data_IF_057920130015
#
_entry.id   IF_057920130015
#
_cell.length_a   1.000
_cell.length_b   1.000
_cell.length_c   1.000
_cell.angle_alpha   90.00
_cell.angle_beta   90.00
_cell.angle_gamma   90.00
#
_symmetry.space_group_name_H-M   'P 1'
#
loop_
_entity.id
_entity.type
_entity.pdbx_description
1 polymer ?
#
# COMPACT_ATOMS: atom_id res chain seq x y z
N UNK A 1 10.75 15.44 -10.39
CA UNK A 1 9.87 14.72 -9.09
C UNK A 1 8.29 14.61 -9.66
N UNK A 2 7.57 14.28 -10.25
CA UNK A 2 6.00 14.39 -10.09
C UNK A 2 5.92 13.61 -8.71
N UNK A 3 5.33 14.91 -8.03
CA UNK A 3 4.54 14.76 -6.88
C UNK A 3 2.84 13.50 -7.30
N UNK A 4 3.28 12.65 -6.30
CA UNK A 4 1.85 11.47 -5.99
C UNK A 4 0.60 12.65 -5.77
N UNK A 5 -0.19 12.66 -6.08
CA UNK A 5 -1.35 13.33 -5.80
C UNK A 5 -2.66 12.17 -5.28
N UNK A 6 -2.29 12.60 -3.98
CA UNK A 6 -3.38 11.94 -3.04
C UNK A 6 -5.25 12.31 -4.04
N UNK A 7 -5.40 11.21 -4.15
CA UNK A 7 -6.82 11.38 -4.51
C UNK A 7 -7.62 10.90 -3.62
N UNK A 8 -8.49 11.37 -3.00
CA UNK A 8 -9.26 10.92 -1.44
C UNK A 8 -10.78 10.65 -2.13
N UNK A 9 -11.11 9.90 -1.64
CA UNK A 9 -12.77 9.79 -1.89
C UNK A 9 -13.40 9.49 -0.11
N UNK A 10 -14.55 10.26 -0.28
CA UNK A 10 -15.63 9.38 1.18
C UNK A 10 -16.37 8.28 0.68
N UNK A 11 -16.38 7.48 1.09
CA UNK A 11 -17.33 6.10 0.51
C UNK A 11 -18.15 6.04 1.97
N UNK A 12 -18.48 6.40 2.93
CA UNK A 12 -19.70 6.40 3.79
C UNK A 12 -19.29 7.45 5.40
N UNK A 13 -20.35 7.36 5.93
CA UNK A 13 -20.30 8.04 6.91
C UNK A 13 -20.40 9.62 6.94
N UNK A 14 -20.28 10.04 5.52
CA UNK A 14 -20.67 11.36 5.86
C UNK A 14 -21.29 12.29 5.02
N UNK A 15 -22.42 12.86 4.52
CA UNK A 15 -23.66 13.37 3.66
C UNK A 15 -23.48 14.72 4.08
N UNK A 16 -23.81 15.51 3.03
CA UNK A 16 -23.35 17.08 2.81
C UNK A 16 -22.50 17.68 3.65
N UNK A 17 -21.34 17.16 3.83
CA UNK A 17 -20.28 17.75 4.54
C UNK A 17 -20.29 17.60 6.38
N UNK A 18 -21.21 16.60 6.59
CA UNK A 18 -21.52 16.60 8.09
C UNK A 18 -21.49 15.03 8.05
N UNK A 19 -20.99 14.64 9.39
CA UNK A 19 -20.95 13.10 9.76
C UNK A 19 -22.38 12.78 10.43
N UNK A 20 -22.73 11.22 9.85
CA UNK A 20 -23.89 10.77 9.86
C UNK A 20 -24.03 10.14 11.35
N UNK A 21 -22.79 9.80 11.88
CA UNK A 21 -22.32 8.68 13.38
C UNK A 21 -22.43 7.58 12.83
N UNK A 22 -22.58 7.01 11.61
CA UNK A 22 -21.97 5.76 11.06
C UNK A 22 -20.62 5.83 10.72
N UNK A 23 -19.97 4.60 10.61
CA UNK A 23 -18.68 4.33 10.11
C UNK A 23 -18.08 5.18 8.72
N UNK A 24 -16.83 6.18 9.16
CA UNK A 24 -16.31 6.87 7.80
C UNK A 24 -15.41 6.04 7.54
N UNK A 25 -15.72 5.84 6.02
CA UNK A 25 -14.75 5.08 5.59
C UNK A 25 -14.03 6.67 4.16
N UNK A 26 -12.70 5.88 4.17
CA UNK A 26 -11.94 7.16 3.40
C UNK A 26 -10.97 6.25 2.59
N UNK A 27 -11.04 6.35 1.36
CA UNK A 27 -10.11 5.98 0.50
C UNK A 27 -9.41 7.22 0.06
N UNK A 28 -7.79 6.52 -0.23
CA UNK A 28 -6.78 7.10 -0.60
C UNK A 28 -6.21 6.56 -2.32
N UNK A 29 -6.52 6.61 -3.35
CA UNK A 29 -5.86 6.15 -4.42
C UNK A 29 -4.50 6.06 -4.75
N UNK A 30 -3.66 5.23 -4.72
CA UNK A 30 -2.02 5.18 -5.39
C UNK A 30 -2.24 5.79 -6.78
N UNK A 31 -1.98 6.82 -7.42
CA UNK A 31 -1.99 7.27 -8.46
C UNK A 31 -1.13 6.47 -9.28
N UNK A 32 0.10 5.79 -8.84
CA UNK A 32 1.10 5.32 -9.66
C UNK A 32 0.85 3.95 -9.26
N UNK A 33 -0.58 3.17 -9.65
CA UNK A 33 -1.10 1.83 -9.46
C UNK A 33 -0.87 1.24 -10.64
N UNK A 34 -1.50 2.24 -11.52
CA UNK A 34 -1.00 1.75 -13.42
C UNK A 34 0.46 0.50 -13.33
N UNK A 35 1.57 0.98 -12.61
CA UNK A 35 2.77 0.20 -12.73
C UNK A 35 3.19 -0.63 -12.28
N UNK A 36 1.73 -0.91 -11.11
CA UNK A 36 2.00 -2.24 -9.92
C UNK A 36 0.96 -3.12 -10.23
N UNK A 37 -0.08 -3.54 -11.39
CA UNK A 37 -1.63 -4.07 -11.51
C UNK A 37 -1.10 -5.34 -11.51
N UNK A 38 -0.07 -6.00 -11.93
CA UNK A 38 0.58 -7.37 -11.98
C UNK A 38 1.34 -7.59 -11.00
N UNK A 39 2.18 -6.64 -10.43
CA UNK A 39 3.27 -7.41 -9.63
C UNK A 39 2.47 -7.17 -8.44
N UNK A 40 1.53 -6.31 -8.10
CA UNK A 40 0.46 -5.80 -6.66
C UNK A 40 -0.85 -6.71 -7.19
N UNK A 41 -1.06 -7.72 -8.23
CA UNK A 41 -2.14 -7.78 -8.11
C UNK A 41 -2.73 -8.39 -7.48
N UNK A 42 -3.86 -8.41 -6.78
CA UNK A 42 -4.76 -8.81 -5.74
C UNK A 42 -5.13 -10.84 -6.31
N UNK A 43 -5.47 -10.79 -7.27
CA UNK A 43 -5.85 -12.37 -7.60
C UNK A 43 -4.43 -13.06 -8.39
N UNK A 44 -4.93 -14.46 -8.51
CA UNK A 44 -3.81 -14.56 -9.31
C UNK A 44 -3.30 -14.33 -10.56
N UNK A 45 -2.03 -14.07 -11.64
CA UNK A 45 -2.64 -14.04 -12.74
C UNK A 45 -2.52 -15.35 -13.42
N UNK A 46 -3.37 -15.15 -14.67
CA UNK A 46 -3.45 -16.36 -16.12
C UNK A 46 -2.44 -16.88 -16.70
N UNK A 47 -0.59 -16.21 -16.18
CA UNK A 47 0.67 -16.30 -16.69
C UNK A 47 1.62 -16.47 -15.69
N UNK A 48 2.28 -16.56 -15.66
CA UNK A 48 4.20 -16.44 -14.66
C UNK A 48 4.90 -15.38 -15.27
N UNK A 49 4.57 -14.52 -13.92
CA UNK A 49 5.44 -13.41 -14.41
C UNK A 49 6.81 -13.04 -14.05
N UNK A 50 7.66 -12.80 -15.03
CA UNK A 50 9.16 -13.22 -14.62
C UNK A 50 9.51 -12.49 -13.82
N UNK A 51 10.63 -13.11 -13.16
CA UNK A 51 10.89 -12.61 -11.64
C UNK A 51 12.34 -11.29 -11.93
N UNK A 52 11.90 -10.57 -12.63
CA UNK A 52 12.91 -9.07 -13.22
C UNK A 52 12.32 -7.96 -13.22
N UNK A 53 12.96 -6.72 -13.35
CA UNK A 53 12.35 -5.82 -13.19
C UNK A 53 12.19 -5.00 -11.93
N UNK A 54 10.46 -4.68 -11.78
CA UNK A 54 9.65 -4.66 -11.08
C UNK A 54 9.46 -5.45 -9.95
N UNK A 55 9.30 -7.11 -10.58
CA UNK A 55 8.91 -7.88 -9.72
C UNK A 55 9.92 -8.85 -9.41
N UNK A 56 11.49 -8.36 -9.36
CA UNK A 56 12.63 -8.90 -9.02
C UNK A 56 12.19 -9.06 -7.21
N UNK A 57 13.18 -10.72 -6.92
CA UNK A 57 12.70 -10.22 -5.34
C UNK A 57 13.70 -9.52 -4.72
N UNK A 58 13.46 -9.02 -3.44
CA UNK A 58 14.16 -8.04 -2.60
C UNK A 58 14.60 -9.10 -1.24
N UNK A 59 16.07 -9.84 -2.03
CA UNK A 59 16.39 -10.74 -0.48
C UNK A 59 17.33 -9.63 0.13
N UNK A 60 17.68 -8.45 -0.25
CA UNK A 60 18.37 -7.75 0.84
C UNK A 60 17.75 -6.68 1.81
N UNK A 61 17.63 -7.52 3.00
CA UNK A 61 17.21 -6.84 3.74
C UNK A 61 18.14 -4.92 4.23
N UNK A 62 17.46 -4.28 4.10
CA UNK A 62 18.02 -2.88 4.62
C UNK A 62 17.88 -2.74 6.46
N UNK A 63 18.80 -1.98 6.65
CA UNK A 63 19.00 -1.75 8.51
C UNK A 63 18.55 -0.88 8.71
N UNK A 64 17.55 -0.74 9.82
CA UNK A 64 16.73 0.05 10.56
C UNK A 64 15.30 -0.15 9.87
N UNK A 65 15.03 -1.04 8.86
CA UNK A 65 13.66 -1.61 8.33
C UNK A 65 13.42 -3.03 8.87
N UNK A 66 11.74 -2.82 8.64
CA UNK A 66 11.23 -4.08 8.81
C UNK A 66 11.36 -5.16 8.13
N UNK A 67 12.12 -4.99 7.04
CA UNK A 67 12.54 -5.95 5.95
C UNK A 67 12.88 -7.52 6.50
N UNK A 68 14.18 -7.76 7.39
CA UNK A 68 15.10 -8.77 8.13
C UNK A 68 13.46 -9.49 8.95
N UNK A 69 13.21 -8.69 9.59
CA UNK A 69 12.79 -8.86 10.96
C UNK A 69 10.84 -9.62 10.44
N UNK A 70 10.20 -9.01 9.03
CA UNK A 70 9.00 -9.46 8.77
C UNK A 70 9.63 -10.63 7.86
N UNK A 71 10.46 -10.74 7.27
CA UNK A 71 10.84 -11.92 6.39
C UNK A 71 10.88 -13.13 7.36
N UNK A 72 11.68 -13.17 8.09
CA UNK A 72 11.73 -14.13 9.48
C UNK A 72 10.71 -14.87 9.97
N UNK A 73 9.65 -13.04 10.66
CA UNK A 73 8.41 -13.82 11.04
C UNK A 73 7.66 -14.36 10.30
N UNK A 74 7.53 -13.96 9.12
CA UNK A 74 5.78 -14.43 8.15
C UNK A 74 6.80 -15.40 6.74
N UNK A 75 8.11 -16.09 7.15
CA UNK A 75 8.48 -16.87 6.33
C UNK A 75 8.66 -16.25 4.99
N UNK A 76 8.90 -15.60 4.27
CA UNK A 76 8.92 -14.62 3.29
C UNK A 76 10.38 -14.96 3.14
N UNK A 77 10.82 -15.13 1.74
CA UNK A 77 12.17 -15.47 0.98
C UNK A 77 12.21 -13.75 0.19
N UNK A 78 10.93 -12.92 -0.12
CA UNK A 78 10.84 -11.82 -0.57
C UNK A 78 10.66 -10.35 0.58
N UNK A 79 11.22 -9.79 0.66
CA UNK A 79 10.83 -8.31 1.36
C UNK A 79 9.67 -7.42 0.90
N UNK A 80 9.34 -7.72 -0.22
CA UNK A 80 8.52 -7.42 -0.83
C UNK A 80 6.98 -7.07 0.10
N UNK A 81 6.62 -8.15 0.34
CA UNK A 81 4.92 -8.41 1.21
C UNK A 81 5.24 -7.32 2.77
N UNK A 82 6.53 -7.35 3.06
CA UNK A 82 6.54 -6.82 4.19
C UNK A 82 7.05 -5.00 4.08
N UNK A 83 7.87 -4.74 2.90
CA UNK A 83 8.09 -3.55 2.40
C UNK A 83 6.78 -2.31 2.25
N UNK A 84 5.91 -2.81 1.21
CA UNK A 84 4.74 -1.89 1.25
C UNK A 84 3.61 -2.23 2.26
N UNK A 85 3.61 -2.77 3.25
CA UNK A 85 2.76 -2.24 4.56
C UNK A 85 3.61 -1.71 5.27
N UNK A 86 5.23 -2.29 5.62
CA UNK A 86 5.95 -1.12 6.54
C UNK A 86 6.18 0.01 5.86
N UNK A 87 5.76 0.72 4.89
CA UNK A 87 6.25 1.88 4.56
C UNK A 87 5.56 3.03 5.48
N UNK A 88 6.25 4.30 5.30
CA UNK A 88 5.60 5.28 5.84
C UNK A 88 4.83 6.05 5.16
N UNK A 89 4.13 5.52 4.00
CA UNK A 89 2.76 5.50 2.73
C UNK A 89 1.60 5.23 3.55
N UNK A 90 1.61 4.11 4.49
CA UNK A 90 0.29 4.03 5.32
C UNK A 90 0.13 5.20 6.25
N UNK A 91 1.15 6.51 6.66
CA UNK A 91 0.81 7.66 7.49
C UNK A 91 -0.52 8.19 6.59
N UNK A 92 -0.56 8.19 5.43
CA UNK A 92 -1.36 9.16 4.72
C UNK A 92 -2.94 9.15 5.07
N UNK A 93 -2.62 7.37 5.19
CA UNK A 93 -4.58 7.15 5.62
C UNK A 93 -4.51 7.46 7.44
N UNK A 94 -3.63 7.58 7.79
CA UNK A 94 -3.54 8.24 9.44
C UNK A 94 -3.97 9.86 9.39
N UNK A 95 -3.46 10.25 8.61
CA UNK A 95 -3.55 12.03 8.27
C UNK A 95 -5.42 11.87 7.83
N UNK A 96 -5.80 11.24 7.40
CA UNK A 96 -6.91 11.57 6.87
C UNK A 96 -8.04 11.02 8.00
N UNK A 97 -7.87 9.91 8.98
CA UNK A 97 -8.48 10.06 9.74
C UNK A 97 -8.45 10.63 10.91
N UNK A 98 -6.62 11.38 10.99
CA UNK A 98 -6.52 12.34 12.20
C UNK A 98 -6.98 13.91 11.95
N UNK A 99 -7.23 14.21 10.54
CA UNK A 99 -7.68 15.66 10.35
C UNK A 99 -9.43 15.72 11.11
N UNK A 100 -9.07 16.60 11.93
CA UNK A 100 -10.83 16.78 12.81
C UNK A 100 -10.65 18.35 12.35
#
# INVERSE_FOLDING_TARGET
MKFEQDKVRMLTGVRFGETIGSPVAIEIANTEWPKWTEVMSADPLDHELAREGRNAPLSRPRPGHADLTGMRKYGFDDARPVLERSSARETASRVALGRY
#
